data_IF_719332292002
#
_entry.id   IF_719332292002
#
_cell.length_a   1.000
_cell.length_b   1.000
_cell.length_c   1.000
_cell.angle_alpha   90.00
_cell.angle_beta   90.00
_cell.angle_gamma   90.00
#
_symmetry.space_group_name_H-M   'P 1'
#
loop_
_entity.id
_entity.type
_entity.pdbx_description
1 polymer ?
#
# COMPACT_ATOMS: atom_id res chain seq x y z
N UNK A 1 6.39 -10.51 -5.61
CA UNK A 1 4.76 -10.92 -6.17
C UNK A 1 3.66 -9.81 -6.30
N UNK A 2 3.88 -9.06 -4.92
CA UNK A 2 2.85 -8.22 -4.79
C UNK A 2 3.01 -7.15 -5.61
N UNK A 3 3.72 -6.85 -5.98
CA UNK A 3 4.16 -5.30 -6.71
C UNK A 3 3.70 -5.35 -8.04
N UNK A 4 3.68 -6.55 -8.41
CA UNK A 4 3.56 -7.10 -9.92
C UNK A 4 2.09 -6.33 -10.54
N UNK A 5 1.07 -6.75 -9.88
CA UNK A 5 -0.66 -6.17 -9.75
C UNK A 5 -0.20 -4.76 -9.81
N UNK A 6 0.36 -3.77 -9.31
CA UNK A 6 0.28 -2.27 -9.14
C UNK A 6 0.58 -1.66 -10.44
N UNK A 7 1.81 -2.53 -11.20
CA UNK A 7 2.12 -2.09 -12.55
C UNK A 7 1.21 -2.70 -13.41
N UNK A 8 0.40 -3.40 -13.49
CA UNK A 8 -1.04 -3.74 -14.25
C UNK A 8 -2.16 -3.24 -14.10
N UNK A 9 -2.47 -2.37 -13.04
CA UNK A 9 -3.25 -1.21 -12.41
C UNK A 9 -2.94 0.10 -13.16
N UNK A 10 -1.48 0.52 -13.21
CA UNK A 10 -1.05 1.83 -14.12
C UNK A 10 0.17 1.17 -14.77
N UNK A 11 -0.05 0.88 -16.05
CA UNK A 11 1.32 0.68 -16.74
C UNK A 11 2.28 1.48 -16.76
N UNK A 12 3.39 1.01 -16.85
CA UNK A 12 4.66 1.99 -17.04
C UNK A 12 4.74 2.65 -18.88
N UNK A 13 4.84 4.11 -18.82
CA UNK A 13 4.57 4.72 -20.18
C UNK A 13 5.45 3.93 -21.10
N UNK A 14 6.84 3.46 -20.56
CA UNK A 14 8.01 2.76 -21.43
C UNK A 14 7.89 1.53 -21.97
N UNK A 15 6.49 0.72 -21.69
CA UNK A 15 6.06 -0.70 -22.28
C UNK A 15 6.95 -1.64 -21.77
N UNK A 16 7.15 -1.74 -20.59
CA UNK A 16 8.29 -2.99 -19.74
C UNK A 16 7.18 -4.48 -20.00
N UNK A 17 7.79 -5.33 -20.81
CA UNK A 17 6.81 -6.10 -20.78
C UNK A 17 6.27 -6.68 -19.28
N UNK A 18 5.08 -6.58 -19.33
CA UNK A 18 4.50 -7.35 -17.75
C UNK A 18 4.25 -8.86 -17.77
N UNK A 19 4.28 -10.01 -17.22
CA UNK A 19 3.89 -11.18 -17.33
C UNK A 19 2.36 -11.18 -17.32
N UNK A 20 1.85 -12.10 -18.40
CA UNK A 20 0.37 -11.73 -18.50
C UNK A 20 -0.30 -12.56 -17.35
N UNK A 21 -1.65 -11.61 -16.99
CA UNK A 21 -2.52 -12.04 -15.86
C UNK A 21 -2.72 -13.59 -16.19
N UNK A 22 -3.57 -13.79 -15.13
CA UNK A 22 -3.88 -15.47 -15.19
C UNK A 22 -5.17 -15.05 -16.00
N UNK A 23 -6.01 -16.39 -16.65
CA UNK A 23 -6.85 -16.32 -17.78
C UNK A 23 -7.96 -15.65 -17.39
N UNK A 24 -8.81 -14.92 -18.08
CA UNK A 24 -10.10 -14.46 -17.88
C UNK A 24 -9.91 -13.57 -16.66
N UNK A 25 -8.69 -13.15 -15.37
CA UNK A 25 -9.05 -12.02 -14.83
C UNK A 25 -7.54 -10.99 -15.39
N UNK A 26 -8.75 -9.34 -15.07
CA UNK A 26 -8.10 -8.14 -14.82
C UNK A 26 -7.41 -8.03 -13.33
N UNK A 27 -6.49 -6.50 -13.86
CA UNK A 27 -5.65 -6.57 -12.40
C UNK A 27 -6.47 -6.24 -10.87
N UNK A 28 -7.76 -6.19 -11.31
CA UNK A 28 -8.72 -5.59 -10.21
C UNK A 28 -9.20 -6.83 -9.16
N UNK A 29 -9.79 -8.06 -10.33
CA UNK A 29 -9.62 -9.70 -9.75
C UNK A 29 -8.09 -10.15 -9.26
N UNK A 30 -7.23 -10.08 -10.00
CA UNK A 30 -6.04 -10.34 -8.92
C UNK A 30 -5.79 -9.76 -7.57
N UNK A 31 -6.38 -8.77 -7.68
CA UNK A 31 -5.69 -7.84 -6.69
C UNK A 31 -7.10 -8.09 -5.69
N UNK A 32 -8.06 -8.50 -6.03
CA UNK A 32 -9.25 -8.70 -4.89
C UNK A 32 -8.52 -10.05 -4.45
N UNK A 33 -8.52 -11.05 -4.91
CA UNK A 33 -8.14 -12.67 -4.91
C UNK A 33 -6.66 -12.62 -3.69
N UNK A 34 -5.72 -11.18 -4.01
CA UNK A 34 -4.57 -11.22 -2.88
C UNK A 34 -4.93 -10.95 -1.68
N UNK A 35 -6.01 -9.78 -1.69
CA UNK A 35 -7.01 -8.98 -0.60
C UNK A 35 -7.63 -10.06 0.07
N UNK A 36 -8.34 -10.67 -0.60
CA UNK A 36 -9.68 -11.82 0.03
C UNK A 36 -8.28 -13.02 0.96
N UNK A 37 -7.31 -13.44 0.09
CA UNK A 37 -6.73 -14.17 0.92
C UNK A 37 -5.82 -13.90 2.27
N UNK A 38 -4.84 -12.64 1.85
CA UNK A 38 -4.46 -11.88 3.30
C UNK A 38 -5.16 -11.72 4.22
N UNK A 39 -6.53 -11.30 3.94
CA UNK A 39 -7.15 -10.75 4.95
C UNK A 39 -8.17 -11.95 5.79
N UNK A 40 -8.71 -12.44 4.67
CA UNK A 40 -9.81 -13.32 5.21
C UNK A 40 -9.40 -15.20 5.78
N UNK A 41 -8.34 -15.57 4.92
CA UNK A 41 -7.52 -16.81 4.97
C UNK A 41 -6.84 -16.53 6.08
N UNK A 42 -5.96 -15.59 5.81
CA UNK A 42 -4.36 -15.38 6.69
C UNK A 42 -4.87 -14.29 8.21
N UNK A 43 -5.32 -13.36 8.14
CA UNK A 43 -5.22 -12.37 9.22
C UNK A 43 -6.08 -12.87 10.15
N UNK A 44 -7.70 -12.73 9.03
CA UNK A 44 -8.39 -13.14 10.51
C UNK A 44 -8.36 -14.26 10.98
N UNK A 45 -7.88 -15.05 10.22
CA UNK A 45 -7.54 -16.78 11.06
C UNK A 45 -6.46 -17.00 12.22
N UNK A 46 -5.37 -15.79 11.67
CA UNK A 46 -4.40 -15.57 12.56
C UNK A 46 -5.14 -14.96 14.24
N UNK A 47 -5.65 -13.96 14.27
CA UNK A 47 -6.36 -13.21 15.27
C UNK A 47 -7.72 -14.24 15.77
N UNK A 48 -8.36 -15.44 14.76
CA UNK A 48 -8.94 -16.03 15.61
C UNK A 48 -8.35 -17.22 16.62
N UNK A 49 -7.18 -17.39 15.82
CA UNK A 49 -6.35 -18.58 17.24
C UNK A 49 -5.67 -17.83 17.66
N UNK A 50 -4.97 -16.75 17.62
CA UNK A 50 -4.14 -15.70 18.49
C UNK A 50 -4.84 -15.36 19.84
N UNK A 51 -6.32 -15.06 19.42
CA UNK A 51 -7.22 -15.00 20.67
C UNK A 51 -9.04 -15.25 20.86
N UNK A 52 -8.71 -16.56 21.77
CA UNK A 52 -9.24 -17.44 21.62
C UNK A 52 -11.01 -17.71 22.06
N UNK A 53 -11.15 -16.19 22.35
CA UNK A 53 -12.02 -15.75 23.28
C UNK A 53 -13.93 -16.04 22.64
N UNK A 54 -14.20 -16.64 21.30
CA UNK A 54 -15.55 -17.26 20.94
C UNK A 54 -15.93 -15.89 20.89
N UNK A 55 -16.86 -15.48 21.05
CA UNK A 55 -17.67 -14.20 20.94
C UNK A 55 -17.31 -13.16 21.07
N UNK A 56 -16.24 -13.49 22.20
CA UNK A 56 -15.18 -11.83 21.95
C UNK A 56 -14.33 -11.52 21.56
N UNK A 57 -13.66 -12.42 20.61
CA UNK A 57 -13.25 -12.31 19.22
C UNK A 57 -13.24 -11.04 18.73
N UNK A 58 -12.18 -9.92 18.55
CA UNK A 58 -12.51 -8.74 17.66
C UNK A 58 -13.00 -9.01 16.17
N UNK A 59 -12.92 -9.86 16.27
CA UNK A 59 -13.67 -10.41 14.36
C UNK A 59 -15.34 -10.60 14.53
N UNK A 60 -15.66 -11.25 16.22
CA UNK A 60 -16.80 -11.53 15.91
C UNK A 60 -18.03 -10.35 16.57
N UNK A 61 -17.36 -9.00 16.75
CA UNK A 61 -18.17 -8.33 17.40
C UNK A 61 -19.19 -7.84 16.36
N UNK A 62 -20.53 -8.01 15.74
CA UNK A 62 -21.63 -7.04 15.57
C UNK A 62 -21.45 -5.41 15.34
N UNK A 63 -21.28 -5.06 16.24
CA UNK A 63 -20.78 -3.27 16.48
C UNK A 63 -19.75 -2.84 16.70
N UNK A 64 -18.33 -3.45 15.95
CA UNK A 64 -17.26 -3.01 15.93
C UNK A 64 -16.82 -2.54 14.52
N UNK A 65 -17.09 -1.73 13.99
CA UNK A 65 -16.61 -0.86 12.86
C UNK A 65 -15.09 -1.23 12.51
N UNK A 66 -15.42 -2.18 11.80
CA UNK A 66 -13.79 -2.59 10.55
C UNK A 66 -13.25 -1.55 9.80
N UNK A 67 -12.26 -0.74 9.96
CA UNK A 67 -11.62 -0.25 9.34
C UNK A 67 -10.11 -0.82 8.67
N UNK A 68 -10.17 -0.56 7.23
CA UNK A 68 -9.29 -1.11 6.21
C UNK A 68 -8.49 0.24 5.91
N UNK A 69 -7.11 0.66 6.01
CA UNK A 69 -6.06 0.97 5.82
C UNK A 69 -5.49 0.79 4.81
N UNK A 70 -5.67 1.06 3.37
CA UNK A 70 -4.85 0.27 2.19
C UNK A 70 -4.03 1.47 1.81
N UNK A 71 -2.66 1.16 1.54
CA UNK A 71 -1.83 1.88 0.67
C UNK A 71 -1.57 1.98 -0.64
N UNK A 72 -1.30 2.69 -1.78
CA UNK A 72 -0.57 3.03 -2.66
C UNK A 72 0.25 3.51 -3.53
N UNK A 73 0.68 3.15 -4.20
CA UNK A 73 1.87 4.12 -4.60
C UNK A 73 1.65 5.25 -5.15
N UNK A 74 2.79 6.76 -4.74
CA UNK A 74 2.34 7.54 -5.23
C UNK A 74 1.89 8.56 -6.26
N UNK A 75 1.23 9.47 -6.34
CA UNK A 75 0.52 10.05 -7.25
C UNK A 75 -0.50 8.89 -7.99
N UNK A 76 -1.12 7.80 -7.54
CA UNK A 76 -2.24 7.60 -7.64
C UNK A 76 -3.77 8.51 -6.93
N UNK A 77 -4.07 8.46 -8.09
CA UNK A 77 -5.27 9.67 -7.56
C UNK A 77 -6.81 9.00 -9.00
N UNK A 78 -7.91 8.96 -8.50
CA UNK A 78 -8.81 9.22 -9.68
C UNK A 78 -9.05 7.37 -9.63
N UNK A 79 -8.45 7.17 -11.19
CA UNK A 79 -8.92 5.96 -11.86
C UNK A 79 -8.14 4.80 -11.01
N UNK A 80 -7.15 4.91 -10.55
CA UNK A 80 -6.32 4.05 -9.72
C UNK A 80 -6.80 3.51 -8.48
N UNK A 81 -7.50 4.55 -7.69
CA UNK A 81 -7.99 4.41 -6.39
C UNK A 81 -9.45 3.97 -6.75
N UNK A 82 -10.06 4.11 -8.03
CA UNK A 82 -11.35 3.62 -8.29
C UNK A 82 -11.45 1.77 -7.95
N UNK A 83 -10.28 1.49 -8.64
CA UNK A 83 -9.89 0.61 -8.71
C UNK A 83 -9.69 0.01 -7.65
N UNK A 84 -8.70 0.12 -6.85
CA UNK A 84 -8.53 -0.25 -5.60
C UNK A 84 -9.92 -0.29 -4.48
N UNK A 85 -10.86 0.43 -4.74
CA UNK A 85 -11.78 0.38 -3.98
C UNK A 85 -12.79 -0.48 -4.05
N UNK A 86 -12.93 -0.96 -5.71
CA UNK A 86 -13.16 -1.86 -6.62
C UNK A 86 -12.87 -3.34 -5.76
N UNK A 87 -11.57 -3.77 -6.15
CA UNK A 87 -11.29 -4.81 -5.47
C UNK A 87 -11.22 -5.15 -4.23
N UNK A 88 -11.09 -4.27 -3.15
CA UNK A 88 -11.61 -3.75 -1.47
C UNK A 88 -12.96 -4.84 -1.59
N UNK A 89 -14.05 -4.30 -2.37
CA UNK A 89 -15.56 -4.63 -2.18
C UNK A 89 -15.07 -6.30 -3.10
N UNK A 90 -14.94 -6.09 -4.01
CA UNK A 90 -14.87 -7.57 -4.38
C UNK A 90 -14.46 -9.07 -3.13
N UNK A 91 -13.36 -8.34 -2.88
CA UNK A 91 -12.65 -9.16 -1.63
C UNK A 91 -13.25 -8.92 -0.45
N UNK A 92 -15.03 -8.44 -0.21
CA UNK A 92 -15.48 -9.03 0.80
C UNK A 92 -15.42 -8.01 2.12
N UNK A 93 -14.25 -7.26 1.73
CA UNK A 93 -13.78 -6.02 2.50
C UNK A 93 -14.61 -5.28 3.24
N UNK A 94 -15.67 -4.39 1.91
CA UNK A 94 -16.21 -3.54 2.47
C UNK A 94 -17.60 -4.10 1.98
N UNK A 95 -18.93 -3.96 2.37
CA UNK A 95 -19.92 -3.60 1.86
C UNK A 95 -20.27 -3.01 0.79
N UNK A 96 -19.64 -1.91 0.38
CA UNK A 96 -20.38 -0.92 -0.51
C UNK A 96 -19.12 -0.32 -0.84
N UNK A 97 -19.15 0.25 -2.10
CA UNK A 97 -18.02 1.22 -2.89
C UNK A 97 -17.56 2.79 -2.13
N UNK A 98 -18.42 3.51 -1.76
CA UNK A 98 -18.65 3.94 -0.85
C UNK A 98 -18.39 4.25 0.52
N UNK A 99 -18.11 2.98 1.00
CA UNK A 99 -17.40 2.59 2.48
C UNK A 99 -16.94 3.53 3.06
N UNK A 100 -17.18 4.55 4.30
CA UNK A 100 -16.38 5.56 4.79
C UNK A 100 -15.06 4.70 5.75
N UNK A 101 -15.60 3.52 5.84
CA UNK A 101 -14.55 2.38 6.85
C UNK A 101 -12.78 2.20 5.66
N UNK A 102 -13.36 2.62 4.82
CA UNK A 102 -12.01 2.03 3.67
C UNK A 102 -10.84 3.73 3.44
N UNK A 103 -9.85 3.67 3.70
CA UNK A 103 -8.99 4.47 3.82
C UNK A 103 -7.74 3.74 2.96
N UNK A 104 -7.79 5.11 1.80
CA UNK A 104 -6.92 4.76 1.16
C UNK A 104 -5.70 6.12 0.95
N UNK A 105 -4.57 5.92 1.36
CA UNK A 105 -3.73 6.12 1.70
C UNK A 105 -2.29 5.93 0.90
N UNK A 106 -1.29 7.33 0.86
CA UNK A 106 -0.20 6.63 0.58
C UNK A 106 0.79 5.89 0.24
N UNK A 107 1.73 5.48 -0.05
CA UNK A 107 2.69 4.32 0.76
C UNK A 107 4.08 5.10 1.44
N UNK A 108 3.95 6.21 1.06
CA UNK A 108 4.81 7.68 1.94
C UNK A 108 3.74 8.03 3.18
N UNK A 109 2.91 8.27 3.15
CA UNK A 109 1.62 8.82 4.33
C UNK A 109 1.94 7.18 5.24
N UNK A 110 1.73 5.82 4.69
CA UNK A 110 1.94 5.04 5.55
C UNK A 110 3.10 4.32 5.90
N UNK A 111 4.45 4.47 5.55
CA UNK A 111 5.32 4.40 6.15
C UNK A 111 5.85 5.72 6.60
N UNK A 112 6.11 6.68 6.83
CA UNK A 112 6.07 7.76 7.69
C UNK A 112 6.06 7.54 9.03
N UNK A 113 4.81 6.47 9.81
CA UNK A 113 4.44 6.65 11.30
C UNK A 113 5.49 5.37 11.76
N UNK A 114 5.88 4.19 10.87
CA UNK A 114 6.97 3.41 10.92
C UNK A 114 8.56 3.84 11.05
N UNK A 115 8.49 4.50 9.66
CA UNK A 115 10.15 5.48 10.34
C UNK A 115 10.28 5.80 11.17
N UNK A 116 9.20 7.03 12.03
CA UNK A 116 9.45 7.89 13.32
C UNK A 116 9.38 7.23 14.24
N UNK A 117 8.92 6.10 14.62
CA UNK A 117 8.69 5.03 15.67
C UNK A 117 10.24 3.74 15.44
N UNK A 118 10.36 3.22 14.32
CA UNK A 118 11.32 2.66 14.25
C UNK A 118 13.14 3.55 14.23
N UNK A 119 13.48 4.15 13.91
CA UNK A 119 14.45 5.46 13.72
C UNK A 119 14.71 6.39 15.30
N UNK A 120 15.69 5.32 15.77
CA UNK A 120 16.09 6.61 16.89
C UNK A 120 16.28 7.79 16.72
N UNK A 121 15.35 8.27 17.77
CA UNK A 121 15.69 10.14 17.50
C UNK A 121 14.82 10.65 16.37
N UNK A 122 14.65 10.12 15.46
CA UNK A 122 14.44 10.78 14.26
C UNK A 122 13.06 11.55 14.57
N UNK A 123 12.23 11.24 15.68
CA UNK A 123 10.77 12.30 15.95
C UNK A 123 11.51 13.87 15.96
N UNK A 124 13.27 13.59 16.98
CA UNK A 124 13.68 14.98 17.53
C UNK A 124 14.23 15.39 16.56
N UNK A 125 14.72 14.65 15.46
CA UNK A 125 15.32 15.45 13.87
C UNK A 125 14.18 15.94 12.89
N UNK A 126 13.23 15.03 12.97
CA UNK A 126 11.75 15.78 12.04
C UNK A 126 10.56 16.87 13.03
N UNK A 127 11.67 17.79 14.25
CA UNK A 127 11.21 19.13 14.45
C UNK A 127 10.43 19.64 13.43
N UNK A 128 9.39 20.98 14.24
CA UNK A 128 9.07 22.20 13.13
C UNK A 128 10.27 22.81 12.77
N UNK A 129 9.55 22.79 11.07
CA UNK A 129 10.65 23.75 10.11
C UNK A 129 11.87 23.05 9.69
N UNK A 130 11.87 21.43 10.23
CA UNK A 130 12.69 20.59 9.12
C UNK A 130 12.02 19.32 8.63
N UNK A 131 12.40 19.09 7.69
CA UNK A 131 11.65 18.11 6.76
C UNK A 131 12.66 16.95 6.97
N UNK A 132 11.65 15.64 6.68
CA UNK A 132 12.09 14.13 6.42
C UNK A 132 11.82 13.59 5.31
N UNK A 133 13.18 13.43 4.34
CA UNK A 133 12.69 12.10 2.92
C UNK A 133 12.79 11.11 3.57
N UNK A 134 11.53 10.47 3.03
CA UNK A 134 10.99 8.90 2.96
C UNK A 134 11.25 8.69 1.71
N UNK A 135 12.11 7.81 1.75
CA UNK A 135 12.04 7.01 0.02
C UNK A 135 12.08 5.13 0.01
N UNK A 136 11.04 5.26 0.02
CA UNK A 136 9.96 3.58 -0.10
C UNK A 136 10.57 3.41 -1.85
N UNK A 137 11.76 2.15 -1.54
CA UNK A 137 12.37 1.57 -3.03
C UNK A 137 12.14 0.35 -2.71
N UNK A 138 10.67 -0.39 -3.60
CA UNK A 138 10.15 -1.45 -3.59
C UNK A 138 10.52 -2.63 -4.79
N UNK A 139 9.50 -3.18 -5.32
CA UNK A 139 10.11 -3.79 -6.27
C UNK A 139 9.75 -3.82 -7.59
N UNK A 140 8.82 -2.90 -7.61
CA UNK A 140 8.41 -2.03 -9.13
C UNK A 140 8.05 -0.49 -9.17
N UNK A 141 8.34 0.18 -7.67
CA UNK A 141 8.39 1.05 -7.91
C UNK A 141 9.33 2.21 -6.98
N UNK A 142 10.15 3.01 -7.23
CA UNK A 142 10.94 3.79 -6.18
C UNK A 142 9.58 4.99 -5.75
N UNK A 143 9.47 4.90 -4.47
CA UNK A 143 8.01 5.99 -3.87
C UNK A 143 9.06 7.40 -3.41
N UNK A 144 9.11 8.74 -3.77
CA UNK A 144 9.68 9.43 -2.54
C UNK A 144 8.74 10.71 -1.97
N UNK A 145 9.04 10.91 -0.68
CA UNK A 145 7.82 11.94 0.00
C UNK A 145 8.39 12.66 0.83
N UNK A 146 8.41 13.46 1.05
CA UNK A 146 9.32 14.40 1.89
C UNK A 146 7.96 15.05 2.86
N UNK A 147 8.00 15.13 3.90
CA UNK A 147 7.13 15.75 5.19
C UNK A 147 7.81 16.74 5.91
N UNK A 148 6.72 17.71 6.60
CA UNK A 148 7.64 18.84 7.44
C UNK A 148 6.12 18.39 8.75
N UNK A 149 6.78 18.43 9.91
CA UNK A 149 5.89 18.70 11.16
C UNK A 149 5.48 19.91 11.09
N UNK A 150 4.41 19.96 11.35
CA UNK A 150 3.47 21.47 11.91
C UNK A 150 4.12 22.30 13.03
N UNK A 151 4.32 23.31 13.36
CA UNK A 151 4.49 24.27 14.55
C UNK A 151 4.48 23.76 15.91
N UNK A 152 2.26 23.28 15.67
CA UNK A 152 1.63 23.09 16.68
C UNK A 152 0.66 22.08 16.87
N UNK A 153 1.41 21.44 16.15
CA UNK A 153 0.54 19.64 16.15
C UNK A 153 2.26 18.65 16.21
N UNK A 154 1.66 17.30 16.66
CA UNK A 154 2.50 16.43 16.16
C UNK A 154 2.17 15.75 14.85
N UNK A 155 1.10 16.68 13.61
CA UNK A 155 0.96 16.26 12.55
C UNK A 155 1.61 16.55 11.20
N UNK A 156 2.21 15.82 10.63
CA UNK A 156 3.10 15.62 9.50
C UNK A 156 1.96 16.35 8.10
N UNK A 157 2.59 17.15 7.21
CA UNK A 157 1.53 17.91 6.22
C UNK A 157 3.63 17.50 4.74
N UNK A 158 2.79 16.63 3.67
CA UNK A 158 3.63 17.04 2.69
C UNK A 158 4.56 18.18 2.54
N UNK A 159 6.16 18.07 2.49
CA UNK A 159 6.76 19.14 2.33
C UNK A 159 7.20 20.06 0.88
N UNK A 160 7.16 19.03 -0.38
CA UNK A 160 6.73 19.00 -1.39
C UNK A 160 6.25 17.52 -2.32
N UNK A 161 5.55 17.61 -3.74
CA UNK A 161 4.93 17.01 -4.18
C UNK A 161 5.87 15.71 -4.19
N UNK A 162 4.99 14.58 -3.90
CA UNK A 162 5.39 13.29 -3.69
C UNK A 162 5.94 12.80 -5.04
N UNK A 163 6.63 11.77 -5.56
CA UNK A 163 7.23 11.17 -6.73
C UNK A 163 7.00 9.69 -6.67
N UNK A 164 6.70 9.18 -7.79
CA UNK A 164 6.50 7.61 -7.90
C UNK A 164 7.55 7.35 -9.17
N UNK A 165 8.97 6.63 -9.44
CA UNK A 165 9.46 6.40 -10.24
C UNK A 165 9.23 4.63 -10.64
N UNK A 166 9.05 4.57 -12.28
CA UNK A 166 9.41 2.96 -12.19
C UNK A 166 10.53 2.59 -12.33
N UNK A 167 11.10 2.50 -10.99
CA UNK A 167 12.00 1.75 -11.03
C UNK A 167 12.14 0.86 -9.67
N UNK A 168 12.45 -0.08 -9.34
CA UNK A 168 12.37 -1.41 -8.25
C UNK A 168 13.06 -2.69 -8.65
N UNK A 169 13.25 -3.21 -7.93
CA UNK A 169 13.96 -4.02 -7.97
C UNK A 169 13.97 -5.17 -8.72
N UNK A 170 12.89 -5.16 -9.42
CA UNK A 170 12.15 -5.93 -10.61
C UNK A 170 13.00 -5.48 -11.77
N UNK A 171 13.57 -4.11 -11.66
CA UNK A 171 14.05 -3.57 -13.24
C UNK A 171 15.27 -4.34 -13.01
N UNK A 172 16.43 -4.58 -11.55
CA UNK A 172 17.43 -4.61 -11.34
C UNK A 172 17.75 -6.12 -11.59
N UNK A 173 16.31 -6.78 -11.40
CA UNK A 173 16.87 -8.00 -11.51
C UNK A 173 16.80 -8.50 -13.10
N UNK A 174 16.03 -7.98 -14.32
CA UNK A 174 16.12 -8.12 -15.53
C UNK A 174 16.90 -7.73 -15.94
N UNK A 175 17.49 -6.49 -15.67
CA UNK A 175 19.11 -6.16 -16.29
C UNK A 175 19.91 -7.17 -15.72
N UNK A 176 20.25 -7.31 -14.82
CA UNK A 176 20.99 -8.62 -14.35
C UNK A 176 20.49 -9.61 -15.08
N UNK A 177 19.13 -10.28 -15.67
CA UNK A 177 19.21 -11.21 -16.22
C UNK A 177 19.71 -11.15 -17.61
N UNK A 178 19.30 -9.70 -18.54
CA UNK A 178 19.95 -9.72 -19.48
C UNK A 178 21.37 -9.53 -19.95
N UNK A 179 21.76 -8.95 -19.12
CA UNK A 179 23.55 -9.29 -18.68
C UNK A 179 23.98 -10.55 -18.60
N UNK A 180 23.69 -11.60 -17.76
CA UNK A 180 24.21 -12.90 -17.53
C UNK A 180 23.81 -13.81 -19.05
N UNK A 181 22.46 -13.66 -19.38
CA UNK A 181 22.41 -14.25 -20.60
C UNK A 181 22.54 -13.69 -22.24
N UNK A 182 23.18 -13.10 -21.66
CA UNK A 182 23.57 -12.02 -23.08
C UNK A 182 24.98 -12.45 -23.60
#
# INVERSE_FOLDING_TARGET
MDEMFKLHIKPPQHGYPLPPLPQKKTAVDVFADFLKYLVKDCAEKFISESYPGGSSSPLHCDHCDREYVVSHPNGWEGTEQQMLRQACVQALLMETFGSKNLHLVTDGESSLPFCLSAIPNLVDFAAPGRTVLVVDAGGGTVDFSAYSRAADTTNYHEAATPRCEFAGSVFVSRKAETYFTG
#
